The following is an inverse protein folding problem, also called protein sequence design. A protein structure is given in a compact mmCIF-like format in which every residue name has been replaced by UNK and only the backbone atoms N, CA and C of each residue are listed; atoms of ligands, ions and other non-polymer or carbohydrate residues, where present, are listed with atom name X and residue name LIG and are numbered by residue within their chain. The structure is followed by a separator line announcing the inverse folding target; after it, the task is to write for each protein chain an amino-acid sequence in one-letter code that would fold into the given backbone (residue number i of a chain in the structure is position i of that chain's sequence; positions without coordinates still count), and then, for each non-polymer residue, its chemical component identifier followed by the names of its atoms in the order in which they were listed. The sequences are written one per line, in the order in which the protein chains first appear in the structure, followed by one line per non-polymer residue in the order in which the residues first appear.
data_IF_138001907176
#
_entry.id   IF_138001907176
#
_cell.length_a   1.000
_cell.length_b   1.000
_cell.length_c   1.000
_cell.angle_alpha   90.00
_cell.angle_beta   90.00
_cell.angle_gamma   90.00
#
_symmetry.space_group_name_H-M   'P 1'
#
loop_
_entity.id
_entity.type
_entity.pdbx_description
1 polymer ?
#
# COMPACT_ATOMS: atom_id res chain seq x y z
N UNK A 1 -22.71 19.56 -13.02
CA UNK A 1 -21.92 19.45 -13.86
C UNK A 1 -20.80 19.83 -13.98
N UNK A 2 -19.66 18.95 -14.52
CA UNK A 2 -18.24 19.30 -14.21
C UNK A 2 -18.13 19.09 -15.72
N UNK A 3 -17.52 19.59 -16.40
CA UNK A 3 -16.60 18.73 -17.65
C UNK A 3 -15.32 18.90 -17.62
N UNK A 4 -14.50 17.33 -17.73
CA UNK A 4 -13.05 17.54 -17.76
C UNK A 4 -13.16 16.84 -19.28
N UNK A 5 -12.10 18.04 -20.20
CA UNK A 5 -11.46 17.86 -21.70
C UNK A 5 -10.09 16.56 -21.58
N UNK A 6 -10.89 15.70 -22.20
CA UNK A 6 -10.11 14.77 -22.86
C UNK A 6 -9.47 14.74 -24.19
N UNK A 7 -9.18 13.97 -24.62
CA UNK A 7 -8.46 14.12 -26.07
C UNK A 7 -9.24 13.90 -27.15
N UNK A 8 -10.68 12.86 -26.71
CA UNK A 8 -11.49 12.41 -27.60
C UNK A 8 -13.31 12.92 -26.89
N UNK A 9 -13.21 12.88 -25.73
CA UNK A 9 -14.50 13.16 -25.15
C UNK A 9 -14.56 14.13 -24.31
N UNK A 10 -15.64 14.85 -23.64
CA UNK A 10 -16.04 15.51 -22.89
C UNK A 10 -17.07 14.36 -21.76
N UNK A 11 -15.92 14.23 -20.39
CA UNK A 11 -16.87 13.30 -19.28
C UNK A 11 -17.46 14.17 -18.30
N UNK A 12 -18.64 13.80 -18.95
CA UNK A 12 -19.72 14.62 -18.28
C UNK A 12 -20.12 14.06 -16.75
N UNK A 13 -19.63 14.23 -15.69
CA UNK A 13 -19.26 14.51 -14.00
C UNK A 13 -20.61 14.89 -13.58
N UNK A 14 -21.10 13.83 -12.99
CA UNK A 14 -22.66 14.77 -11.95
C UNK A 14 -22.33 15.22 -10.35
N UNK A 15 -22.48 16.38 -9.92
CA UNK A 15 -22.38 16.78 -8.73
C UNK A 15 -23.84 16.35 -7.73
N UNK A 16 -22.97 15.52 -6.76
CA UNK A 16 -23.81 15.47 -5.37
C UNK A 16 -23.86 16.62 -4.47
N UNK A 17 -24.55 16.47 -3.71
CA UNK A 17 -25.02 17.19 -2.28
C UNK A 17 -25.26 16.85 -1.54
N UNK A 18 -24.89 16.60 -0.12
CA UNK A 18 -25.34 15.96 0.82
C UNK A 18 -25.22 16.63 2.09
N UNK A 19 -26.06 16.83 2.72
CA UNK A 19 -26.45 18.30 4.19
C UNK A 19 -25.99 17.04 5.44
N UNK A 20 -25.51 17.25 6.02
CA UNK A 20 -24.72 17.49 7.10
C UNK A 20 -25.55 16.00 7.94
N UNK A 21 -25.18 15.22 8.39
CA UNK A 21 -25.55 14.26 8.94
C UNK A 21 -26.63 13.06 8.07
N UNK A 22 -26.31 13.33 6.88
CA UNK A 22 -26.81 12.48 5.52
C UNK A 22 -26.16 10.92 5.43
N UNK A 23 -26.41 10.02 5.42
CA UNK A 23 -25.36 8.81 4.98
C UNK A 23 -25.29 8.73 3.74
N UNK A 24 -23.90 8.74 3.21
CA UNK A 24 -23.21 8.87 1.50
C UNK A 24 -23.62 7.68 1.37
N UNK A 25 -22.91 6.84 1.87
CA UNK A 25 -22.83 4.90 2.17
C UNK A 25 -23.41 4.55 3.32
N UNK A 26 -23.75 3.10 3.19
CA UNK A 26 -23.69 2.42 4.28
C UNK A 26 -23.40 0.78 3.70
N UNK A 27 -22.44 0.70 5.19
CA UNK A 27 -22.03 -0.87 5.15
C UNK A 27 -22.92 -2.01 5.02
N UNK A 28 -22.26 -3.17 3.89
CA UNK A 28 -23.27 -4.25 3.15
C UNK A 28 -24.22 -3.79 2.30
N UNK A 29 -24.21 -2.58 2.52
CA UNK A 29 -25.48 -2.30 1.33
C UNK A 29 -24.79 -2.43 -0.26
N UNK A 30 -25.48 -3.38 -1.62
CA UNK A 30 -24.97 -3.30 -2.70
C UNK A 30 -24.92 -2.39 -3.80
N UNK A 31 -24.85 -0.41 -3.53
CA UNK A 31 -25.43 0.07 -4.06
C UNK A 31 -23.92 0.87 -4.48
N UNK A 32 -23.20 -0.22 -4.91
CA UNK A 32 -21.77 0.34 -4.73
C UNK A 32 -21.15 0.62 -7.05
N UNK A 33 -22.26 1.09 -7.35
CA UNK A 33 -21.91 1.24 -8.58
C UNK A 33 -21.77 2.79 -9.11
N UNK A 34 -21.49 3.45 -8.20
CA UNK A 34 -20.39 4.81 -7.77
C UNK A 34 -19.58 5.01 -6.36
N UNK A 35 -18.81 6.31 -6.96
CA UNK A 35 -18.05 6.46 -6.13
C UNK A 35 -17.74 8.02 -5.83
N UNK A 36 -17.50 8.95 -4.89
CA UNK A 36 -17.71 10.72 -4.38
C UNK A 36 -16.23 10.83 -4.51
N UNK A 37 -16.00 11.95 -4.88
CA UNK A 37 -14.91 12.55 -4.76
C UNK A 37 -15.06 13.89 -4.32
N UNK A 38 -14.57 14.23 -3.10
CA UNK A 38 -15.12 15.61 -2.29
C UNK A 38 -14.35 16.46 -2.07
N UNK A 39 -15.40 17.45 -2.86
CA UNK A 39 -15.14 18.70 -3.23
C UNK A 39 -15.19 20.31 -2.20
N UNK A 40 -16.06 19.82 -1.08
CA UNK A 40 -16.19 20.70 -0.31
C UNK A 40 -16.92 19.19 1.15
N UNK A 41 -16.79 20.28 2.11
CA UNK A 41 -17.19 19.47 3.30
C UNK A 41 -16.20 18.78 4.17
N UNK A 42 -16.45 17.41 4.88
CA UNK A 42 -15.87 16.40 5.28
C UNK A 42 -17.06 15.21 5.91
N UNK A 43 -16.45 14.52 5.73
CA UNK A 43 -17.30 12.97 5.28
C UNK A 43 -16.45 12.18 7.18
N UNK A 44 -17.17 11.30 7.42
CA UNK A 44 -16.70 10.32 8.47
C UNK A 44 -17.29 9.38 8.15
N UNK A 45 -15.76 8.37 8.22
CA UNK A 45 -16.20 6.49 7.25
C UNK A 45 -16.09 5.83 8.37
N UNK A 46 -16.51 4.73 9.03
CA UNK A 46 -16.73 4.00 9.88
C UNK A 46 -16.82 3.17 9.62
N UNK A 47 -16.75 1.85 9.91
CA UNK A 47 -16.55 0.12 10.00
C UNK A 47 -17.03 -0.48 11.19
N UNK A 48 -17.75 -1.46 10.92
CA UNK A 48 -18.70 -2.33 12.45
C UNK A 48 -17.17 -3.40 12.56
N UNK A 49 -17.13 -2.85 13.71
CA UNK A 49 -15.68 -3.77 13.83
C UNK A 49 -15.92 -3.91 15.27
N UNK A 50 -16.03 -5.30 16.32
CA UNK A 50 -15.87 -6.04 17.34
C UNK A 50 -14.66 -5.17 18.15
N UNK A 51 -13.91 -4.62 17.56
CA UNK A 51 -12.66 -4.17 17.72
C UNK A 51 -12.02 -2.97 17.69
N UNK A 52 -13.34 -1.85 17.75
CA UNK A 52 -13.46 -0.35 18.03
C UNK A 52 -12.53 0.28 17.07
N UNK A 53 -12.98 0.19 16.00
CA UNK A 53 -11.81 1.13 14.73
C UNK A 53 -12.52 2.72 15.01
N UNK A 54 -11.36 3.54 15.47
CA UNK A 54 -11.40 4.62 15.26
C UNK A 54 -12.16 5.58 13.59
N UNK A 55 -13.19 6.30 13.62
CA UNK A 55 -13.42 6.74 12.75
C UNK A 55 -12.46 7.84 11.83
N UNK A 56 -12.52 7.50 10.64
CA UNK A 56 -11.46 8.05 9.83
C UNK A 56 -12.61 9.41 9.09
N UNK A 57 -11.85 10.39 9.22
CA UNK A 57 -12.40 11.65 8.56
C UNK A 57 -11.18 11.87 7.27
N UNK A 58 -12.25 11.84 6.01
CA UNK A 58 -11.82 12.48 4.87
C UNK A 58 -12.47 14.19 4.50
N UNK A 59 -11.79 14.21 3.90
CA UNK A 59 -11.78 15.96 3.06
C UNK A 59 -11.67 16.13 1.76
N UNK A 60 -11.94 17.88 1.57
CA UNK A 60 -11.74 18.01 -0.15
C UNK A 60 -10.16 17.37 -0.77
N UNK A 61 -10.75 16.45 -2.00
CA UNK A 61 -9.99 15.61 -2.73
C UNK A 61 -9.30 14.25 -2.40
N UNK A 62 -10.34 13.73 -1.20
CA UNK A 62 -10.32 12.30 -0.78
C UNK A 62 -11.60 11.68 -1.34
N UNK A 63 -11.78 10.37 -1.50
CA UNK A 63 -12.58 9.39 -1.99
C UNK A 63 -13.61 8.46 -0.82
N UNK A 64 -14.45 8.19 -1.54
CA UNK A 64 -15.92 7.66 -0.76
C UNK A 64 -16.03 6.24 -1.58
N UNK A 65 -16.38 5.26 -0.70
CA UNK A 65 -16.81 4.22 -1.66
C UNK A 65 -16.35 3.64 -2.84
N UNK A 66 -14.86 4.19 -3.17
CA UNK A 66 -13.95 3.58 -4.55
C UNK A 66 -13.74 2.61 -4.42
N UNK A 67 -13.50 1.78 -3.47
CA UNK A 67 -12.60 0.32 -3.32
C UNK A 67 -13.83 -0.59 -3.60
N UNK A 68 -15.13 -0.10 -2.95
CA UNK A 68 -16.37 -0.76 -3.15
C UNK A 68 -16.92 -0.98 -4.47
N UNK A 69 -16.79 0.31 -5.40
CA UNK A 69 -17.38 0.19 -6.68
C UNK A 69 -16.06 -0.05 -7.83
N UNK A 70 -14.63 0.00 -7.15
CA UNK A 70 -13.63 -0.31 -8.22
C UNK A 70 -14.31 -2.10 -7.82
N UNK A 71 -13.82 -2.60 -6.85
CA UNK A 71 -14.18 -3.65 -6.90
C UNK A 71 -15.78 -4.61 -7.17
N UNK A 72 -16.72 -3.94 -7.34
CA UNK A 72 -17.87 -4.26 -7.47
C UNK A 72 -18.39 -5.35 -6.64
N UNK A 73 -18.20 -4.81 -5.64
CA UNK A 73 -18.60 -5.32 -3.94
C UNK A 73 -19.62 -4.42 -3.24
N UNK A 74 -20.05 -5.08 -2.25
CA UNK A 74 -20.82 -4.20 -1.38
C UNK A 74 -20.05 -3.02 -0.55
N UNK A 75 -21.07 -2.18 0.00
CA UNK A 75 -19.91 -1.17 0.32
C UNK A 75 -19.21 -1.55 1.78
N UNK A 76 -18.22 -1.14 1.86
CA UNK A 76 -16.85 -2.08 3.43
C UNK A 76 -17.14 -0.92 4.27
N UNK A 77 -17.48 0.41 4.10
CA UNK A 77 -18.04 0.91 5.11
C UNK A 77 -18.68 2.25 4.95
N UNK A 78 -19.53 2.59 6.33
CA UNK A 78 -20.47 3.67 6.62
C UNK A 78 -20.15 4.93 6.50
N UNK A 79 -20.44 5.73 5.32
CA UNK A 79 -19.97 7.00 5.53
C UNK A 79 -20.89 8.38 5.70
N UNK A 80 -21.01 8.87 6.43
CA UNK A 80 -21.73 10.17 6.51
C UNK A 80 -20.95 11.42 7.02
N UNK A 81 -21.47 12.51 6.10
CA UNK A 81 -21.45 14.23 5.93
C UNK A 81 -21.62 14.66 7.47
N UNK A 82 -20.08 15.40 8.01
CA UNK A 82 -19.84 15.95 9.15
C UNK A 82 -20.14 17.56 9.07
N UNK A 83 -20.11 17.71 8.01
CA UNK A 83 -21.00 19.42 7.06
C UNK A 83 -21.62 18.89 6.08
N UNK A 84 -21.93 20.57 5.26
CA UNK A 84 -22.57 20.05 4.17
C UNK A 84 -21.21 19.08 3.18
N UNK A 85 -21.71 18.36 2.42
CA UNK A 85 -20.62 18.29 1.42
C UNK A 85 -20.85 18.03 0.26
N UNK A 86 -20.17 18.66 -0.88
CA UNK A 86 -20.43 18.69 -2.09
C UNK A 86 -19.27 18.03 -2.57
N UNK A 87 -19.87 17.03 -3.42
CA UNK A 87 -19.24 15.71 -3.88
C UNK A 87 -19.11 15.49 -5.97
N UNK A 88 -18.28 15.02 -6.38
CA UNK A 88 -17.77 14.87 -7.74
C UNK A 88 -18.57 13.23 -7.55
N UNK A 89 -19.84 13.16 -7.91
CA UNK A 89 -20.14 11.25 -8.06
C UNK A 89 -19.62 10.94 -9.58
N UNK A 90 -18.69 9.70 -9.52
CA UNK A 90 -18.12 9.11 -10.55
C UNK A 90 -18.86 7.64 -10.73
N UNK A 91 -19.29 7.36 -12.26
CA UNK A 91 -19.91 5.88 -12.14
C UNK A 91 -18.57 5.05 -12.28
N UNK A 92 -19.08 3.95 -12.12
CA UNK A 92 -17.87 2.78 -12.58
C UNK A 92 -17.52 2.87 -14.24
N UNK A 93 -18.49 2.70 -14.86
CA UNK A 93 -18.18 3.36 -16.31
C UNK A 93 -17.33 3.86 -16.86
N UNK A 94 -17.37 5.47 -15.73
CA UNK A 94 -16.73 6.78 -16.08
C UNK A 94 -15.07 6.14 -15.60
N UNK A 95 -15.07 5.28 -14.48
CA UNK A 95 -13.56 5.05 -14.16
C UNK A 95 -12.38 4.93 -15.43
N UNK A 96 -12.25 4.50 -16.32
CA UNK A 96 -10.99 4.43 -17.28
C UNK A 96 -11.49 5.87 -18.12
N UNK A 97 -12.64 6.82 -18.46
CA UNK A 97 -11.71 7.52 -18.93
C UNK A 97 -11.50 9.07 -17.60
N UNK A 98 -12.03 9.03 -16.62
CA UNK A 98 -11.59 9.86 -15.52
C UNK A 98 -10.19 9.61 -15.64
N UNK A 99 -9.57 8.44 -15.36
CA UNK A 99 -7.59 7.83 -15.21
C UNK A 99 -6.91 8.18 -16.41
N UNK A 100 -7.50 8.02 -17.51
CA UNK A 100 -6.41 8.41 -18.67
C UNK A 100 -6.79 9.88 -18.92
N UNK A 101 -7.58 10.69 -18.81
CA UNK A 101 -7.57 12.19 -18.75
C UNK A 101 -6.95 12.59 -17.41
N UNK A 102 -6.76 12.11 -16.34
CA UNK A 102 -6.24 12.71 -15.21
C UNK A 102 -5.76 12.06 -14.05
N UNK A 103 -4.26 12.05 -15.02
CA UNK A 103 -3.24 11.38 -13.96
C UNK A 103 -2.64 11.81 -12.53
N UNK A 104 -3.03 13.08 -12.01
CA UNK A 104 -3.11 13.35 -10.63
C UNK A 104 -4.80 12.21 -9.86
N UNK A 105 -5.58 12.42 -10.68
CA UNK A 105 -7.07 11.49 -9.95
C UNK A 105 -6.26 10.27 -9.42
N UNK A 106 -6.03 9.40 -10.60
CA UNK A 106 -5.20 8.39 -10.65
C UNK A 106 -3.87 7.86 -9.94
N UNK A 107 -3.00 9.26 -9.64
CA UNK A 107 -2.38 8.58 -8.87
C UNK A 107 -2.84 8.75 -7.16
N UNK A 108 -3.61 9.82 -6.61
CA UNK A 108 -4.48 9.89 -5.68
C UNK A 108 -5.14 8.50 -5.43
N UNK A 109 -5.74 7.98 -6.41
CA UNK A 109 -6.66 6.85 -6.15
C UNK A 109 -5.72 5.82 -6.22
N UNK A 110 -4.37 5.57 -6.55
CA UNK A 110 -3.42 4.37 -6.37
C UNK A 110 -2.90 4.57 -4.92
N UNK A 111 -2.60 5.92 -4.09
CA UNK A 111 -2.13 6.04 -2.98
C UNK A 111 -3.22 5.97 -1.97
N UNK A 112 -4.24 6.01 -2.11
CA UNK A 112 -5.45 5.47 -1.21
C UNK A 112 -5.45 4.41 -0.94
N UNK A 113 -5.67 3.19 -2.39
CA UNK A 113 -5.24 1.91 -1.79
C UNK A 113 -3.84 1.45 -1.31
N UNK A 114 -2.89 1.69 -1.72
CA UNK A 114 -2.02 1.54 -1.07
C UNK A 114 -1.65 1.79 0.53
N UNK A 115 -2.37 3.27 0.71
CA UNK A 115 -2.24 3.83 2.33
C UNK A 115 -3.23 2.26 3.60
N UNK A 116 -4.39 1.95 2.46
CA UNK A 116 -5.87 1.20 2.93
C UNK A 116 -4.75 -0.24 3.32
N UNK A 117 -4.42 -0.36 2.07
CA UNK A 117 -3.78 -2.02 1.89
C UNK A 117 -2.55 -2.28 3.24
N UNK A 118 -1.43 -1.09 3.50
CA UNK A 118 -0.69 -1.06 4.20
C UNK A 118 -1.36 -0.84 5.94
N UNK A 119 -2.02 -0.53 6.47
CA UNK A 119 -2.99 -0.50 7.31
C UNK A 119 -3.79 -1.56 7.15
N UNK A 120 -4.51 -1.94 6.57
CA UNK A 120 -4.74 -3.67 6.83
C UNK A 120 -3.62 -4.91 7.11
N UNK A 121 -2.23 -4.73 6.58
CA UNK A 121 -1.29 -5.63 6.78
C UNK A 121 -1.07 -5.57 7.82
N UNK A 122 -0.68 -4.30 8.41
CA UNK A 122 -0.31 -4.15 9.97
C UNK A 122 -1.57 -4.29 10.93
N UNK A 123 -2.54 -4.45 11.04
CA UNK A 123 -3.97 -5.22 11.95
C UNK A 123 -3.87 -6.47 11.54
N UNK A 124 -3.84 -6.93 10.39
CA UNK A 124 -3.53 -8.61 10.37
C UNK A 124 -2.25 -9.37 11.02
N UNK A 125 -1.12 -8.23 10.98
CA UNK A 125 0.07 -8.58 11.37
C UNK A 125 0.05 -9.06 13.20
N UNK A 126 -0.61 -7.54 13.96
CA UNK A 126 -1.13 -7.14 14.80
C UNK A 126 -2.14 -8.43 15.28
N UNK A 127 -2.68 -8.71 14.83
CA UNK A 127 -3.68 -10.05 15.29
C UNK A 127 -2.79 -10.96 15.48
N UNK A 128 -2.51 -11.34 14.50
CA UNK A 128 -1.94 -12.97 13.77
C UNK A 128 -0.74 -13.60 14.66
N UNK A 129 -0.13 -11.97 15.22
CA UNK A 129 1.11 -12.48 15.80
C UNK A 129 1.07 -12.07 17.15
N UNK A 130 0.29 -11.64 17.67
CA UNK A 130 -0.16 -11.13 19.42
C UNK A 130 1.04 -10.86 19.55
N UNK A 131 1.52 -9.98 19.05
CA UNK A 131 3.04 -9.81 19.37
C UNK A 131 3.29 -7.76 19.41
N UNK A 132 3.62 -8.12 20.76
CA UNK A 132 4.09 -6.27 20.92
C UNK A 132 5.28 -6.24 19.81
N UNK A 133 4.81 -4.55 19.11
CA UNK A 133 5.61 -4.72 17.88
C UNK A 133 7.18 -4.43 17.95
N UNK A 134 7.50 -5.78 17.75
CA UNK A 134 9.14 -5.85 18.08
C UNK A 134 9.95 -4.83 16.95
N UNK A 135 10.97 -3.92 17.52
CA UNK A 135 12.16 -3.14 16.32
C UNK A 135 12.05 -3.58 15.16
N UNK A 136 11.13 -2.71 14.01
CA UNK A 136 11.79 -3.30 13.06
C UNK A 136 13.01 -3.46 12.13
N UNK A 137 14.02 -2.76 12.55
CA UNK A 137 15.27 -3.25 12.39
C UNK A 137 15.98 -4.66 12.97
N UNK A 138 15.47 -4.55 14.25
CA UNK A 138 15.69 -6.08 14.79
C UNK A 138 15.09 -7.31 14.35
N UNK A 139 14.24 -7.20 13.73
CA UNK A 139 13.26 -8.32 12.46
C UNK A 139 14.17 -8.44 11.16
N UNK A 140 14.61 -7.12 10.44
CA UNK A 140 15.56 -7.38 9.31
C UNK A 140 16.70 -8.06 9.68
N UNK A 141 17.40 -8.15 10.78
CA UNK A 141 18.27 -9.06 11.04
C UNK A 141 18.21 -10.63 11.55
N UNK A 142 16.52 -10.71 12.38
CA UNK A 142 16.36 -11.71 12.41
C UNK A 142 16.19 -12.51 11.36
N UNK A 143 15.55 -11.93 10.28
CA UNK A 143 14.82 -12.88 9.21
C UNK A 143 15.96 -13.15 8.43
N UNK A 144 17.26 -12.01 8.12
CA UNK A 144 18.53 -12.10 7.40
C UNK A 144 19.45 -14.17 8.11
N UNK A 145 19.41 -13.81 9.41
CA UNK A 145 19.65 -14.94 9.63
C UNK A 145 19.07 -16.36 9.77
N UNK A 146 17.57 -16.34 9.45
CA UNK A 146 16.78 -17.25 9.17
C UNK A 146 16.85 -17.55 7.53
N UNK A 147 16.93 -16.68 6.72
CA UNK A 147 17.42 -17.10 5.41
C UNK A 147 18.80 -17.27 5.43
N UNK A 148 19.98 -17.27 6.06
CA UNK A 148 21.55 -17.69 6.37
C UNK A 148 21.10 -19.13 6.99
N UNK A 149 20.08 -19.39 7.73
CA UNK A 149 19.79 -20.86 8.45
C UNK A 149 19.02 -22.14 7.16
N UNK A 150 18.25 -21.25 6.42
CA UNK A 150 17.98 -21.99 4.97
C UNK A 150 18.64 -22.41 3.72
N UNK A 151 20.01 -21.69 4.25
CA UNK A 151 20.85 -21.46 2.96
C UNK A 151 20.77 -20.88 1.89
N UNK A 152 19.59 -19.47 1.96
CA UNK A 152 19.09 -18.81 1.30
C UNK A 152 20.01 -17.66 0.86
N UNK A 153 21.34 -18.09 0.65
CA UNK A 153 22.52 -16.80 0.82
C UNK A 153 22.12 -15.74 0.01
N UNK A 154 21.89 -15.73 -1.03
CA UNK A 154 21.52 -14.50 -2.03
C UNK A 154 20.44 -13.52 -1.11
N UNK A 155 19.44 -14.49 -0.81
CA UNK A 155 18.72 -13.49 0.34
C UNK A 155 19.55 -13.04 1.82
N UNK A 156 19.53 -13.74 2.38
CA UNK A 156 20.47 -13.76 3.65
C UNK A 156 21.37 -12.20 3.38
N UNK A 157 22.12 -12.10 2.48
CA UNK A 157 23.33 -11.31 2.43
C UNK A 157 22.42 -9.55 2.51
N UNK A 158 21.25 -9.50 1.72
CA UNK A 158 21.27 -8.79 1.38
C UNK A 158 20.11 -8.19 2.44
N UNK A 159 19.40 -9.25 3.86
CA UNK A 159 19.07 -8.68 4.82
C UNK A 159 19.98 -8.17 5.36
N UNK A 160 21.07 -8.66 5.52
CA UNK A 160 22.59 -8.11 6.69
C UNK A 160 22.58 -7.01 6.09
N UNK A 161 23.20 -6.63 4.70
CA UNK A 161 23.07 -5.05 4.59
C UNK A 161 21.87 -4.22 4.55
N UNK A 162 20.46 -4.37 4.62
CA UNK A 162 19.63 -3.53 4.78
C UNK A 162 19.75 -3.38 6.38
N UNK A 163 19.67 -3.88 7.64
CA UNK A 163 19.95 -3.77 8.37
C UNK A 163 21.05 -2.91 8.78
N UNK A 164 22.81 -3.13 8.50
CA UNK A 164 23.42 -2.10 8.00
C UNK A 164 23.08 -0.54 8.35
N UNK A 165 22.26 -0.59 6.85
CA UNK A 165 21.65 0.50 6.11
C UNK A 165 20.97 1.52 7.15
N UNK A 166 20.35 0.63 8.07
CA UNK A 166 18.76 1.42 8.68
C UNK A 166 19.42 1.61 10.12
N UNK A 167 20.04 0.84 10.60
CA UNK A 167 21.12 0.56 11.90
C UNK A 167 22.56 0.52 11.82
N UNK A 168 23.38 1.48 11.26
CA UNK A 168 24.65 0.78 11.29
C UNK A 168 25.28 0.86 12.76
N UNK A 169 24.68 0.97 13.90
CA UNK A 169 25.42 1.32 15.58
C UNK A 169 24.55 0.40 15.89
N UNK A 170 23.60 -0.51 15.49
CA UNK A 170 22.54 -1.44 16.11
C UNK A 170 23.41 -2.50 17.04
N UNK A 171 22.75 -3.46 17.92
CA UNK A 171 23.41 -4.33 18.60
C UNK A 171 23.62 -5.33 18.55
N UNK A 172 23.08 -6.02 16.32
CA UNK A 172 24.08 -6.85 15.89
C UNK A 172 24.87 -6.09 14.61
N UNK A 173 25.26 -4.98 14.76
CA UNK A 173 25.56 -4.28 13.93
C UNK A 173 27.25 -5.13 13.55
N UNK A 174 28.07 -5.59 14.79
CA UNK A 174 29.14 -6.19 14.17
C UNK A 174 28.80 -7.28 13.13
N UNK A 175 27.96 -8.32 13.91
CA UNK A 175 27.69 -8.96 13.54
C UNK A 175 27.29 -9.26 12.04
N UNK A 176 26.05 -8.67 11.58
CA UNK A 176 25.65 -8.20 10.71
C UNK A 176 26.89 -8.28 9.63
N UNK A 177 27.67 -6.98 9.57
CA UNK A 177 28.73 -6.42 9.03
C UNK A 177 29.69 -7.75 8.51
N UNK A 178 30.24 -8.56 9.64
CA UNK A 178 31.29 -9.98 9.29
C UNK A 178 30.11 -10.68 8.10
N UNK A 179 28.83 -10.57 8.43
CA UNK A 179 28.21 -11.72 7.52
C UNK A 179 28.21 -11.29 5.78
N UNK A 180 28.03 -10.01 5.92
CA UNK A 180 27.98 -9.03 4.64
C UNK A 180 28.75 -9.48 3.90
N UNK A 181 29.96 -9.04 4.31
CA UNK A 181 31.28 -9.15 3.78
C UNK A 181 31.81 -10.80 3.38
N UNK A 182 31.61 -11.88 4.28
CA UNK A 182 31.07 -13.41 4.00
C UNK A 182 30.76 -13.60 3.00
N UNK A 183 29.17 -13.24 3.10
CA UNK A 183 28.24 -13.68 2.03
C UNK A 183 28.50 -13.18 0.37
N UNK A 184 28.71 -11.51 0.92
CA UNK A 184 28.56 -11.03 -0.51
C UNK A 184 29.91 -11.70 -1.35
N UNK A 185 30.88 -12.20 -1.52
CA UNK A 185 31.56 -13.05 -1.50
C UNK A 185 31.01 -14.25 -2.06
N UNK A 186 30.32 -14.89 -2.17
CA UNK A 186 29.77 -16.15 -1.84
C UNK A 186 27.97 -16.03 -2.76
N UNK A 187 27.72 -14.99 -3.20
CA UNK A 187 26.81 -14.52 -3.46
C UNK A 187 26.52 -14.09 -4.76
N UNK A 188 25.85 -14.30 -5.74
CA UNK A 188 24.91 -13.16 -6.94
C UNK A 188 24.42 -12.09 -6.54
N UNK A 189 23.79 -11.79 -5.23
CA UNK A 189 23.29 -10.61 -4.74
C UNK A 189 23.71 -9.68 -5.55
N UNK A 190 22.71 -8.52 -6.00
CA UNK A 190 22.71 -7.14 -6.89
C UNK A 190 21.78 -6.18 -6.20
N UNK A 191 22.14 -4.67 -6.66
CA UNK A 191 21.75 -3.99 -6.37
C UNK A 191 21.05 -3.33 -4.96
N UNK A 192 22.67 -3.57 -4.22
CA UNK A 192 22.32 -3.50 -2.71
C UNK A 192 22.22 -1.32 -2.73
N UNK A 193 22.85 -1.09 -3.48
CA UNK A 193 22.86 0.67 -3.23
C UNK A 193 21.18 1.02 -4.54
N UNK A 194 20.86 2.06 -4.01
CA UNK A 194 20.08 2.70 -4.88
C UNK A 194 20.79 2.95 -6.34
N UNK A 195 19.80 2.60 -7.92
CA UNK A 195 20.43 2.61 -9.13
C UNK A 195 19.89 3.32 -10.01
N UNK A 196 19.91 3.96 -10.87
CA UNK A 196 19.34 4.88 -11.79
C UNK A 196 18.61 4.37 -12.98
N UNK A 197 19.52 2.84 -12.95
CA UNK A 197 19.21 2.13 -13.98
C UNK A 197 17.73 1.68 -14.29
N UNK A 198 16.98 2.33 -15.28
CA UNK A 198 15.32 1.81 -15.54
C UNK A 198 15.08 0.50 -15.99
N UNK A 199 15.83 -0.46 -16.11
CA UNK A 199 15.78 -1.89 -16.57
C UNK A 199 16.85 -2.44 -15.82
N UNK A 200 16.27 -3.49 -14.66
CA UNK A 200 17.02 -3.89 -13.72
C UNK A 200 17.41 -5.72 -14.19
N UNK A 201 18.45 -5.94 -14.08
CA UNK A 201 18.56 -7.81 -14.19
C UNK A 201 18.62 -8.85 -12.96
N UNK A 202 17.73 -9.36 -12.30
CA UNK A 202 18.08 -9.82 -11.26
C UNK A 202 18.23 -11.22 -11.46
N UNK A 203 19.66 -11.90 -10.48
CA UNK A 203 19.85 -13.39 -10.71
C UNK A 203 18.75 -14.07 -9.82
N UNK A 204 18.78 -15.58 -10.14
CA UNK A 204 17.74 -16.39 -9.69
C UNK A 204 17.99 -16.10 -8.26
N UNK A 205 16.96 -16.56 -7.02
CA UNK A 205 16.95 -16.28 -5.96
C UNK A 205 17.47 -15.58 -5.11
N UNK A 206 17.50 -14.14 -5.96
CA UNK A 206 17.92 -12.99 -5.06
C UNK A 206 16.82 -12.10 -4.45
N UNK A 207 17.20 -10.96 -3.72
CA UNK A 207 15.86 -10.21 -3.20
C UNK A 207 16.16 -9.04 -4.10
N UNK A 208 14.91 -8.79 -3.86
CA UNK A 208 14.28 -7.34 -4.67
C UNK A 208 14.19 -6.37 -4.10
N UNK A 209 13.52 -6.50 -3.02
CA UNK A 209 13.40 -5.76 -1.59
C UNK A 209 13.28 -6.69 -0.61
N UNK A 210 13.34 -5.70 0.61
CA UNK A 210 12.56 -6.76 1.83
C UNK A 210 11.59 -6.11 2.25
N UNK A 211 10.94 -7.12 3.82
CA UNK A 211 10.13 -6.14 4.73
C UNK A 211 11.07 -5.26 5.68
N UNK A 212 10.32 -4.58 6.26
CA UNK A 212 10.76 -3.15 6.74
C UNK A 212 11.44 -1.82 5.92
N UNK A 213 11.80 -2.74 4.84
CA UNK A 213 12.52 -1.53 4.01
C UNK A 213 11.65 -0.53 3.31
N UNK A 214 12.18 0.37 3.35
CA UNK A 214 11.20 1.78 2.52
C UNK A 214 11.59 2.04 1.19
N UNK A 215 9.84 1.55 0.70
CA UNK A 215 9.73 1.79 -0.69
C UNK A 215 10.19 3.19 -0.88
N UNK A 216 11.58 2.87 -1.93
CA UNK A 216 11.24 4.35 -3.11
C UNK A 216 10.90 3.73 -4.72
N UNK A 217 10.93 2.75 -5.01
CA UNK A 217 11.03 1.87 -6.62
C UNK A 217 9.67 1.06 -6.21
N UNK A 218 8.88 1.51 -7.84
CA UNK A 218 7.89 0.10 -8.02
C UNK A 218 8.61 -0.73 -9.60
N UNK A 219 8.39 -1.78 -9.16
CA UNK A 219 9.01 -2.88 -10.15
C UNK A 219 7.78 -3.39 -11.20
N UNK A 220 8.40 -3.12 -12.77
CA UNK A 220 7.43 -3.85 -13.51
C UNK A 220 8.10 -5.23 -14.04
N UNK A 221 7.34 -6.31 -13.75
CA UNK A 221 8.23 -7.37 -14.69
C UNK A 221 8.07 -7.63 -15.91
N UNK A 222 9.10 -7.79 -16.61
CA UNK A 222 9.34 -8.01 -18.33
C UNK A 222 9.26 -9.23 -18.14
N UNK A 223 10.18 -10.24 -17.83
CA UNK A 223 10.16 -11.11 -17.95
C UNK A 223 10.97 -11.86 -16.79
N UNK A 224 10.48 -13.19 -16.50
CA UNK A 224 10.50 -14.40 -15.75
C UNK A 224 9.55 -14.55 -14.50
N UNK A 225 9.60 -14.60 -13.27
CA UNK A 225 9.08 -14.74 -11.45
C UNK A 225 9.74 -14.17 -10.53
N UNK A 226 8.42 -13.52 -9.78
CA UNK A 226 8.75 -13.32 -8.95
C UNK A 226 7.84 -14.14 -7.26
N UNK A 227 8.82 -14.23 -6.56
CA UNK A 227 7.47 -14.29 -5.15
C UNK A 227 7.79 -13.67 -4.15
N UNK A 228 6.50 -12.98 -3.92
CA UNK A 228 6.58 -12.44 -2.17
C UNK A 228 6.23 -13.38 -1.34
N UNK A 229 7.30 -13.22 -0.38
CA UNK A 229 6.81 -14.11 0.61
C UNK A 229 7.72 -13.34 1.89
N UNK A 230 6.67 -14.06 2.81
CA UNK A 230 6.96 -12.89 4.74
C UNK A 230 7.05 -13.99 5.70
N UNK A 231 7.97 -14.34 6.58
CA UNK A 231 8.44 -14.75 7.51
C UNK A 231 7.40 -14.45 8.58
N UNK A 232 6.45 -15.68 9.00
CA UNK A 232 5.65 -15.75 10.09
C UNK A 232 5.93 -17.07 10.91
N UNK A 233 6.16 -16.57 12.49
CA UNK A 233 6.88 -17.25 13.43
C UNK A 233 8.04 -17.98 13.15
N UNK A 234 8.75 -17.08 12.37
CA UNK A 234 10.06 -18.11 12.02
C UNK A 234 10.52 -19.44 11.15
N UNK A 235 9.45 -19.48 10.59
CA UNK A 235 8.73 -20.23 8.99
C UNK A 235 8.17 -19.32 8.05
#
# INVERSE_FOLDING_TARGET
IIYFRGVNNLLQLQISKFNRGTYISVEGKSDSDHFYIIQQGFVQCTKTSSSGITPIKFGPGDFVGVVSCMAGKTQVETAIALTDVVAISVKKEQYPDLIENNNPVALKIIKTFAKKMRLMNEMLTKIALNSIVQNSYEQIFNNAQYYEKCKQLNIAVYGYYQYLKTKPTGPNAEIAKRKFIELKQKTNAVYFEPTNEAIRSYPKDTMIFSDFQRGADMFIIQQGEVAITKIVDGK
#
